data_IF_460940544188
#
_entry.id   IF_460940544188
#
_cell.length_a   1.000
_cell.length_b   1.000
_cell.length_c   1.000
_cell.angle_alpha   90.00
_cell.angle_beta   90.00
_cell.angle_gamma   90.00
#
_symmetry.space_group_name_H-M   'P 1'
#
loop_
_entity.id
_entity.type
_entity.pdbx_description
1 polymer ?
#
# COMPACT_ATOMS: atom_id res chain seq x y z
N UNK A 1 0.30 -11.99 11.19
CA UNK A 1 0.73 -11.01 10.71
C UNK A 1 2.54 -11.09 11.13
N UNK A 2 3.19 -10.40 10.33
CA UNK A 2 4.80 -10.69 10.34
C UNK A 2 5.20 -9.55 10.92
N UNK A 3 5.60 -9.32 12.47
CA UNK A 3 5.99 -8.25 12.68
C UNK A 3 7.45 -7.77 12.34
N UNK A 4 7.64 -6.47 11.60
CA UNK A 4 8.78 -6.29 10.94
C UNK A 4 9.60 -5.10 11.91
N UNK A 5 10.69 -5.77 12.12
CA UNK A 5 12.10 -4.78 12.36
C UNK A 5 12.20 -3.60 11.47
N UNK A 6 11.84 -2.27 12.09
CA UNK A 6 11.76 -1.02 11.25
C UNK A 6 13.16 -0.66 11.47
N UNK A 7 13.97 -0.67 10.32
CA UNK A 7 14.95 -0.21 10.48
C UNK A 7 14.98 1.07 9.72
N UNK A 8 13.63 1.66 8.89
CA UNK A 8 13.74 2.44 8.33
C UNK A 8 12.75 3.62 9.30
N UNK A 9 13.68 4.37 9.80
CA UNK A 9 12.65 6.05 10.08
C UNK A 9 11.79 6.63 8.98
N UNK A 10 10.17 5.86 9.06
CA UNK A 10 9.37 6.67 7.98
C UNK A 10 8.03 7.45 9.40
N UNK A 11 8.16 8.77 8.74
CA UNK A 11 6.89 9.27 10.07
C UNK A 11 5.72 8.64 9.84
N UNK A 12 5.37 7.98 8.68
CA UNK A 12 4.12 6.88 8.24
C UNK A 12 4.88 5.82 7.23
N UNK A 13 4.40 4.39 7.68
CA UNK A 13 4.66 3.57 7.14
C UNK A 13 2.93 2.86 7.19
N UNK A 14 2.55 2.31 6.09
CA UNK A 14 1.00 1.50 5.66
C UNK A 14 2.30 0.28 5.47
N UNK A 15 1.45 -0.95 5.99
CA UNK A 15 1.77 -2.15 5.36
C UNK A 15 0.70 -2.65 5.10
N UNK A 16 0.39 -3.84 4.26
CA UNK A 16 -0.14 -4.79 3.74
C UNK A 16 -0.97 -6.24 4.54
N UNK A 17 0.24 -6.51 5.33
CA UNK A 17 0.51 -8.01 5.59
C UNK A 17 -0.80 -8.92 6.05
N UNK A 18 -1.55 -7.67 6.79
CA UNK A 18 -2.56 -8.52 8.56
C UNK A 18 -3.85 -8.53 7.47
N UNK A 19 -4.10 -9.03 6.57
CA UNK A 19 -6.06 -9.60 6.38
C UNK A 19 -6.50 -8.87 5.95
N UNK A 20 -6.66 -7.96 6.08
CA UNK A 20 -7.43 -6.19 6.15
C UNK A 20 -6.79 -5.23 5.71
N UNK A 21 -5.39 -5.45 5.20
CA UNK A 21 -4.66 -4.70 4.71
C UNK A 21 -5.08 -3.33 5.01
N UNK A 22 -4.69 -2.20 5.59
CA UNK A 22 -4.87 -0.86 5.50
C UNK A 22 -3.89 0.07 6.71
N UNK A 23 -3.18 -1.27 7.21
CA UNK A 23 -2.57 -0.56 8.24
C UNK A 23 -1.24 0.55 8.03
N UNK A 24 -1.65 1.31 8.40
CA UNK A 24 -0.38 2.44 9.57
C UNK A 24 0.19 1.09 10.44
N UNK A 25 1.41 1.14 10.07
CA UNK A 25 1.84 0.40 11.66
C UNK A 25 2.27 0.97 12.96
N UNK A 26 1.51 2.45 12.91
CA UNK A 26 1.07 2.93 14.33
C UNK A 26 -0.22 3.13 14.85
N UNK A 27 -0.68 2.59 14.38
CA UNK A 27 -2.26 2.39 14.13
C UNK A 27 -3.34 3.60 14.11
N UNK A 28 -2.95 4.47 13.54
CA UNK A 28 -3.70 5.50 13.85
C UNK A 28 -4.31 6.34 12.55
N UNK A 29 -3.71 5.86 11.48
CA UNK A 29 -3.94 6.64 9.89
C UNK A 29 -4.16 5.36 8.58
N UNK A 30 -4.99 4.36 9.71
CA UNK A 30 -5.40 3.37 8.86
C UNK A 30 -6.35 3.73 7.32
N UNK A 31 -6.41 2.70 6.35
CA UNK A 31 -6.68 3.59 5.04
C UNK A 31 -8.15 2.35 4.65
N UNK A 32 -9.24 3.36 3.93
CA UNK A 32 -10.08 2.23 3.41
C UNK A 32 -9.96 2.21 1.65
N UNK A 33 -10.51 0.71 1.84
CA UNK A 33 -10.30 0.39 0.48
C UNK A 33 -11.35 1.13 -0.30
N UNK A 34 -11.13 1.33 -1.38
CA UNK A 34 -12.49 2.30 -1.87
C UNK A 34 -12.61 1.15 -3.80
N UNK A 35 -13.34 1.01 -4.41
CA UNK A 35 -13.78 0.54 -5.56
C UNK A 35 -13.75 -0.70 -5.68
N UNK A 36 -13.75 -1.47 -5.06
CA UNK A 36 -12.78 -3.42 -4.82
C UNK A 36 -11.92 -3.16 -4.82
N UNK A 37 -10.53 -2.46 -4.47
CA UNK A 37 -9.50 -2.55 -4.67
C UNK A 37 -9.19 -3.63 -3.83
N UNK A 38 -8.29 -4.77 -3.81
CA UNK A 38 -7.89 -5.65 -4.26
C UNK A 38 -6.67 -6.35 -3.27
N UNK A 39 -6.16 -7.62 -3.02
CA UNK A 39 -5.13 -7.64 -2.05
C UNK A 39 -4.68 -9.10 -2.78
N UNK A 40 -2.95 -8.77 -3.02
CA UNK A 40 -2.77 -10.64 -3.26
C UNK A 40 -2.74 -11.29 -2.17
N UNK A 41 -2.57 -12.59 -2.29
CA UNK A 41 -2.51 -13.28 -1.35
C UNK A 41 -1.12 -13.66 -0.94
N UNK A 42 -1.41 -13.95 0.36
CA UNK A 42 0.47 -14.14 0.96
C UNK A 42 1.26 -14.66 0.06
N UNK A 43 2.92 -14.53 -0.18
CA UNK A 43 3.48 -14.83 -1.12
C UNK A 43 3.75 -14.25 -2.36
N UNK A 44 3.30 -13.24 -2.78
CA UNK A 44 4.21 -12.47 -3.74
C UNK A 44 5.26 -12.35 -3.27
N UNK A 45 6.30 -12.45 -4.03
CA UNK A 45 7.96 -12.06 -4.09
C UNK A 45 8.87 -12.65 -2.71
N UNK A 46 7.73 -13.22 -1.15
CA UNK A 46 8.40 -13.65 -0.05
C UNK A 46 8.38 -12.13 0.60
N UNK A 47 7.50 -11.38 0.30
CA UNK A 47 7.54 -9.98 0.41
C UNK A 47 6.35 -9.77 1.65
N UNK A 48 5.18 -10.59 1.72
CA UNK A 48 4.03 -10.46 2.16
C UNK A 48 2.90 -10.26 1.26
N UNK A 49 1.89 -9.69 1.73
CA UNK A 49 0.97 -9.67 0.85
C UNK A 49 1.10 -7.62 0.90
N UNK A 50 0.66 -7.52 -1.04
CA UNK A 50 0.13 -6.12 -1.78
C UNK A 50 -0.93 -5.84 -2.22
N UNK A 51 -1.29 -4.58 -2.06
CA UNK A 51 -2.21 -3.78 -2.83
C UNK A 51 -2.60 -4.22 -4.01
N UNK A 52 -3.50 -4.54 -4.56
CA UNK A 52 -3.64 -4.89 -6.16
C UNK A 52 -4.52 -3.92 -6.86
N UNK A 53 -4.86 -3.15 -7.64
CA UNK A 53 -5.34 -2.54 -8.90
C UNK A 53 -5.46 -3.07 -10.01
N UNK A 54 -6.37 -3.63 -10.21
CA UNK A 54 -6.93 -4.11 -11.63
C UNK A 54 -7.69 -3.31 -12.59
N UNK A 55 -7.81 -2.18 -12.21
CA UNK A 55 -8.34 -1.02 -13.39
C UNK A 55 -9.88 -1.48 -13.90
N UNK A 56 -10.32 -1.96 -13.22
CA UNK A 56 -11.94 -1.95 -13.65
C UNK A 56 -12.35 -0.93 -13.55
N UNK A 57 -12.51 -0.34 -11.94
CA UNK A 57 -13.30 1.04 -11.53
C UNK A 57 -12.08 1.88 -11.40
N UNK A 58 -11.65 2.66 -11.39
CA UNK A 58 -10.38 3.58 -10.48
C UNK A 58 -10.19 3.15 -8.92
N UNK A 59 -9.40 2.42 -8.63
CA UNK A 59 -9.48 1.43 -7.48
C UNK A 59 -8.36 2.33 -6.68
N UNK A 60 -8.40 2.66 -5.47
CA UNK A 60 -7.77 3.41 -4.39
C UNK A 60 -7.57 2.89 -2.37
N UNK A 61 -6.65 3.20 -2.31
CA UNK A 61 -7.01 3.45 -0.73
C UNK A 61 -7.05 5.09 -0.46
N UNK A 62 -8.20 5.12 0.49
CA UNK A 62 -8.34 6.45 0.76
C UNK A 62 -7.80 6.49 2.21
N UNK A 63 -7.07 7.65 2.44
CA UNK A 63 -6.20 7.70 4.00
C UNK A 63 -7.51 8.71 4.82
N UNK A 64 -7.78 8.71 5.88
CA UNK A 64 -8.50 9.56 7.11
C UNK A 64 -7.63 11.02 6.85
N UNK A 65 -8.65 12.06 6.67
CA UNK A 65 -8.54 13.40 6.48
C UNK A 65 -8.09 13.47 7.87
N UNK A 66 -7.53 13.23 9.15
CA UNK A 66 -6.66 13.84 10.20
C UNK A 66 -5.45 13.29 9.97
N UNK A 67 -4.89 12.88 8.78
CA UNK A 67 -3.59 12.64 8.30
C UNK A 67 -3.48 13.94 7.43
N UNK A 68 -3.00 14.94 8.27
CA UNK A 68 -2.60 16.12 7.90
C UNK A 68 -1.52 15.67 7.13
N UNK A 69 -1.76 16.20 5.85
CA UNK A 69 -0.21 16.29 4.85
C UNK A 69 -0.55 17.71 4.34
N UNK A 70 -0.77 18.76 5.20
CA UNK A 70 -1.51 20.15 4.90
C UNK A 70 -0.38 21.39 4.73
N UNK A 71 1.03 21.01 4.12
CA UNK A 71 1.51 22.26 3.46
C UNK A 71 2.45 23.05 3.77
N UNK A 72 3.36 22.39 4.88
CA UNK A 72 4.66 23.37 4.86
C UNK A 72 5.83 23.05 4.87
N UNK A 73 5.73 21.68 4.83
CA UNK A 73 6.96 20.62 5.15
C UNK A 73 7.35 19.90 3.85
N UNK A 74 8.58 20.04 3.52
CA UNK A 74 8.35 18.73 2.32
C UNK A 74 8.77 17.37 3.22
N UNK A 75 8.06 16.27 1.66
CA UNK A 75 8.43 14.56 2.44
C UNK A 75 8.80 14.19 1.46
N UNK A 76 8.68 13.12 1.84
CA UNK A 76 9.05 11.70 0.51
C UNK A 76 8.41 10.57 0.73
N UNK A 77 8.39 9.60 -0.53
CA UNK A 77 7.24 8.22 -0.04
C UNK A 77 8.14 7.91 -1.25
N UNK A 78 8.25 6.57 -0.95
CA UNK A 78 8.96 5.27 -1.10
C UNK A 78 8.07 4.16 -1.72
N UNK A 79 7.31 3.26 -2.68
CA UNK A 79 6.65 2.19 -2.36
C UNK A 79 7.56 1.48 -3.77
N UNK A 80 7.08 0.17 -3.20
CA UNK A 80 7.19 -0.94 -4.84
C UNK A 80 6.12 -1.58 -5.41
N UNK A 81 6.10 -1.18 -7.24
CA UNK A 81 5.59 -1.36 -7.95
C UNK A 81 5.60 -2.24 -8.48
N UNK A 82 4.70 -3.59 -8.69
CA UNK A 82 4.91 -4.47 -9.88
C UNK A 82 3.69 -3.95 -10.93
N UNK A 83 3.76 -3.85 -12.11
CA UNK A 83 3.41 -3.35 -13.32
C UNK A 83 2.48 -4.80 -13.66
N UNK A 84 1.28 -5.40 -13.49
CA UNK A 84 1.31 -6.39 -15.03
C UNK A 84 0.83 -5.87 -16.01
N UNK A 85 0.78 -7.20 -17.20
CA UNK A 85 0.62 -6.31 -18.33
C UNK A 85 1.33 -6.10 -19.41
N UNK A 86 2.36 -6.05 -19.12
CA UNK A 86 3.68 -6.11 -20.06
C UNK A 86 3.79 -7.48 -21.05
N UNK A 87 2.74 -7.45 -21.60
CA UNK A 87 3.07 -8.38 -22.77
C UNK A 87 4.33 -7.75 -23.82
N UNK A 88 5.21 -8.21 -23.78
CA UNK A 88 6.74 -8.06 -24.54
C UNK A 88 5.66 -8.69 -26.08
N UNK A 89 5.23 -7.48 -26.72
CA UNK A 89 5.35 -8.38 -28.00
C UNK A 89 6.48 -8.52 -28.75
N UNK A 90 6.64 -9.95 -28.46
CA UNK A 90 7.86 -10.38 -29.53
C UNK A 90 7.35 -10.01 -31.33
N UNK A 91 8.21 -8.84 -31.46
CA UNK A 91 8.14 -8.69 -32.95
C UNK A 91 9.27 -9.68 -33.75
#
# INVERSE_FOLDING_TARGET
CISRSTPIRADYLWSFDCGDSREDLTGLYNGTVMNGAGFVSHGFSGHGKSLQLNRLIYQYVSFPRSLNLTLNTSFTVSSWILLGGYRTKNI
#
